data_IF_785283033010
#
_entry.id   IF_785283033010
#
_cell.length_a   1.000
_cell.length_b   1.000
_cell.length_c   1.000
_cell.angle_alpha   90.00
_cell.angle_beta   90.00
_cell.angle_gamma   90.00
#
_symmetry.space_group_name_H-M   'P 1'
#
loop_
_entity.id
_entity.type
_entity.pdbx_description
1 polymer ?
#
# COMPACT_ATOMS: atom_id res chain seq x y z
N UNK A 1 21.18 -32.01 -1.24
CA UNK A 1 21.48 -30.49 -0.11
C UNK A 1 22.43 -29.87 -1.19
N UNK A 2 22.20 -28.12 -0.91
CA UNK A 2 22.84 -27.12 -1.32
C UNK A 2 24.35 -27.49 -0.75
N UNK A 3 25.29 -27.58 -1.35
CA UNK A 3 26.46 -26.92 -1.04
C UNK A 3 27.37 -25.77 -1.29
N UNK A 4 27.05 -25.03 0.34
CA UNK A 4 27.68 -23.92 -0.20
C UNK A 4 29.08 -23.65 0.59
N UNK A 5 30.10 -23.43 -0.46
CA UNK A 5 31.55 -22.68 0.05
C UNK A 5 31.30 -21.28 0.55
N UNK A 6 32.08 -21.51 1.59
CA UNK A 6 31.81 -20.00 2.39
C UNK A 6 33.73 -19.88 2.59
N UNK A 7 33.94 -18.49 2.32
CA UNK A 7 35.55 -18.11 2.63
C UNK A 7 35.85 -18.26 4.25
N UNK A 8 37.22 -18.02 4.41
CA UNK A 8 37.09 -18.22 5.83
C UNK A 8 36.59 -17.06 7.12
N UNK A 9 36.35 -15.97 6.36
CA UNK A 9 35.58 -14.65 7.25
C UNK A 9 34.14 -15.04 7.63
N UNK A 10 33.23 -15.49 5.85
CA UNK A 10 31.80 -15.51 6.18
C UNK A 10 31.84 -17.04 7.40
N UNK A 11 32.75 -18.22 7.43
CA UNK A 11 33.14 -19.14 8.47
C UNK A 11 33.20 -18.88 9.76
N UNK A 12 33.66 -17.59 10.00
CA UNK A 12 33.73 -17.07 11.55
C UNK A 12 32.35 -16.11 11.67
N UNK A 13 32.25 -15.40 10.94
CA UNK A 13 30.67 -15.13 11.03
C UNK A 13 29.92 -15.51 11.60
N UNK A 14 29.48 -16.96 10.86
CA UNK A 14 28.48 -17.92 10.90
C UNK A 14 28.88 -18.58 12.32
N UNK A 15 30.11 -18.92 12.67
CA UNK A 15 30.38 -19.42 14.19
C UNK A 15 30.09 -18.61 15.44
N UNK A 16 30.18 -17.00 15.08
CA UNK A 16 30.28 -16.42 16.05
C UNK A 16 28.41 -16.05 16.41
N UNK A 17 27.54 -15.97 14.59
CA UNK A 17 26.00 -15.84 15.37
C UNK A 17 25.27 -17.03 15.48
N UNK A 18 25.64 -18.33 15.08
CA UNK A 18 25.46 -19.42 16.16
C UNK A 18 25.70 -19.82 17.24
N UNK A 19 26.46 -19.25 18.10
CA UNK A 19 27.06 -19.09 19.43
C UNK A 19 26.21 -18.15 19.96
N UNK A 20 25.80 -17.25 19.43
CA UNK A 20 25.08 -16.16 20.43
C UNK A 20 23.32 -16.49 20.28
N UNK A 21 22.99 -16.88 19.35
CA UNK A 21 21.60 -16.99 18.62
C UNK A 21 21.16 -18.33 18.99
N UNK A 22 21.93 -19.47 19.15
CA UNK A 22 21.74 -20.53 19.88
C UNK A 22 20.66 -21.46 19.02
N UNK A 23 21.16 -21.33 17.60
CA UNK A 23 20.25 -21.80 16.31
C UNK A 23 20.81 -22.81 15.63
N UNK A 24 20.14 -23.38 15.10
CA UNK A 24 21.17 -24.48 13.44
C UNK A 24 21.56 -23.26 12.29
N UNK A 25 22.79 -23.97 11.92
CA UNK A 25 23.11 -23.43 10.11
C UNK A 25 21.80 -23.18 9.36
N UNK A 26 20.86 -23.85 9.28
CA UNK A 26 19.51 -24.38 8.41
C UNK A 26 18.61 -23.21 8.49
N UNK A 27 17.99 -23.20 10.24
CA UNK A 27 17.39 -22.42 10.52
C UNK A 27 17.65 -20.82 10.18
N UNK A 28 18.86 -20.72 10.15
CA UNK A 28 19.40 -19.11 9.92
C UNK A 28 19.56 -18.96 8.78
N UNK A 29 20.01 -19.79 7.73
CA UNK A 29 19.60 -19.44 6.50
C UNK A 29 18.60 -19.33 5.59
N UNK A 30 17.28 -20.08 6.09
CA UNK A 30 16.11 -19.99 5.87
C UNK A 30 15.51 -18.42 6.44
N UNK A 31 16.23 -17.90 7.30
CA UNK A 31 15.78 -16.94 8.15
C UNK A 31 16.35 -15.64 7.31
N UNK A 32 18.02 -15.73 6.87
CA UNK A 32 18.33 -14.46 6.21
C UNK A 32 18.01 -14.86 4.84
N UNK A 33 17.56 -16.08 4.24
CA UNK A 33 17.10 -15.90 2.48
C UNK A 33 15.32 -15.47 2.71
N UNK A 34 14.52 -15.94 3.88
CA UNK A 34 13.32 -14.79 3.78
C UNK A 34 13.58 -13.49 3.87
N UNK A 35 14.53 -12.63 4.74
CA UNK A 35 14.36 -11.81 4.88
C UNK A 35 14.75 -10.92 3.79
N UNK A 36 15.99 -11.72 2.92
CA UNK A 36 16.62 -11.10 1.57
C UNK A 36 15.75 -10.79 0.50
N UNK A 37 15.11 -11.84 0.42
CA UNK A 37 13.96 -11.88 -0.68
C UNK A 37 12.90 -11.22 -0.16
N UNK A 38 12.51 -10.65 0.81
CA UNK A 38 11.52 -9.76 0.62
C UNK A 38 12.52 -8.31 0.72
N UNK A 39 13.69 -7.86 1.01
CA UNK A 39 14.17 -7.09 1.12
C UNK A 39 14.22 -6.58 -0.46
N UNK A 40 14.58 -7.87 -1.17
CA UNK A 40 14.53 -7.71 -3.16
C UNK A 40 13.71 -7.48 -3.37
N UNK A 41 12.51 -7.38 -2.79
CA UNK A 41 10.49 -7.08 -3.52
C UNK A 41 10.90 -5.40 -3.42
N UNK A 42 10.49 -5.27 -4.57
CA UNK A 42 10.24 -3.36 -4.86
C UNK A 42 9.06 -3.36 -3.29
N UNK A 43 9.46 -2.42 -3.07
CA UNK A 43 8.38 -1.37 -1.75
C UNK A 43 7.12 -1.22 -2.82
N UNK A 44 6.30 -1.70 -2.30
CA UNK A 44 4.70 -1.79 -3.11
C UNK A 44 4.78 -0.21 -2.99
N UNK A 45 4.28 0.71 -3.25
CA UNK A 45 3.41 2.30 -3.26
C UNK A 45 2.25 2.20 -2.50
N UNK A 46 1.77 2.62 -1.81
CA UNK A 46 0.65 3.11 -1.03
C UNK A 46 -0.33 2.89 -1.84
N UNK A 47 -0.60 3.18 -3.25
CA UNK A 47 -1.66 2.59 -4.26
C UNK A 47 -1.64 0.98 -4.72
N UNK A 48 -0.44 0.51 -4.87
CA UNK A 48 0.03 -0.82 -4.72
C UNK A 48 -0.44 -1.56 -3.81
N UNK A 49 -0.19 -1.42 -2.48
CA UNK A 49 -0.87 -1.81 -1.35
C UNK A 49 -2.39 -1.65 -0.91
N UNK A 50 -3.09 -0.51 -1.98
CA UNK A 50 -4.49 -0.89 -1.82
C UNK A 50 -5.31 -1.38 -3.13
N UNK A 51 -4.69 -2.15 -3.66
CA UNK A 51 -5.16 -2.59 -4.77
C UNK A 51 -5.18 -2.31 -6.26
N UNK A 52 -3.78 -0.81 -6.38
CA UNK A 52 -3.40 -0.55 -7.41
C UNK A 52 -3.84 1.21 -7.65
N UNK A 53 -3.78 1.34 -9.11
CA UNK A 53 -4.65 2.67 -9.05
C UNK A 53 -5.43 2.90 -9.50
N UNK A 54 -6.66 4.06 -8.83
CA UNK A 54 -8.28 3.53 -9.11
C UNK A 54 -8.54 4.05 -10.75
N UNK A 55 -9.29 3.29 -11.51
CA UNK A 55 -9.35 3.28 -12.95
C UNK A 55 -10.29 4.40 -13.37
N UNK A 56 -11.05 5.13 -12.42
CA UNK A 56 -11.99 5.91 -12.47
C UNK A 56 -12.16 7.24 -11.32
N UNK A 57 -10.48 7.15 -10.92
CA UNK A 57 -10.26 8.80 -10.02
C UNK A 57 -10.52 9.98 -10.31
N UNK A 58 -10.28 10.09 -12.22
CA UNK A 58 -10.06 11.09 -12.80
C UNK A 58 -11.38 11.13 -14.15
N UNK A 59 -12.26 10.29 -13.67
CA UNK A 59 -13.17 10.05 -14.54
C UNK A 59 -14.69 10.88 -14.50
N UNK A 60 -13.77 12.08 -13.58
CA UNK A 60 -15.04 12.97 -13.27
C UNK A 60 -14.89 14.16 -14.21
N UNK A 61 -16.13 15.26 -13.84
CA UNK A 61 -15.70 16.75 -14.55
C UNK A 61 -14.22 17.06 -14.40
N UNK A 62 -13.23 18.30 -15.11
CA UNK A 62 -12.49 18.70 -15.48
C UNK A 62 -12.28 19.48 -14.06
N UNK A 63 -13.65 20.27 -13.55
CA UNK A 63 -13.23 20.56 -12.17
C UNK A 63 -13.23 20.08 -10.86
N UNK A 64 -13.62 18.94 -11.33
CA UNK A 64 -13.58 17.85 -10.11
C UNK A 64 -14.93 18.40 -9.14
N UNK A 65 -15.74 19.16 -9.59
CA UNK A 65 -17.08 19.98 -8.45
C UNK A 65 -17.95 19.17 -9.12
N UNK A 66 -18.77 18.60 -7.88
CA UNK A 66 -20.64 18.79 -8.00
C UNK A 66 -20.74 20.22 -8.35
N UNK A 67 -19.95 21.19 -8.97
CA UNK A 67 -21.36 22.31 -9.05
C UNK A 67 -22.34 22.38 -9.67
N UNK A 68 -22.74 21.79 -10.43
CA UNK A 68 -23.84 21.59 -11.75
C UNK A 68 -25.19 20.51 -10.70
N UNK A 69 -24.77 19.86 -10.07
CA UNK A 69 -25.55 19.02 -8.92
C UNK A 69 -25.95 20.02 -8.29
N UNK A 70 -25.04 20.70 -7.32
CA UNK A 70 -25.27 21.40 -6.42
C UNK A 70 -26.00 22.93 -7.12
N UNK A 71 -25.75 23.38 -8.18
CA UNK A 71 -26.92 24.33 -8.78
C UNK A 71 -28.51 23.93 -8.61
N UNK A 72 -28.34 22.86 -9.37
CA UNK A 72 -29.76 22.15 -9.30
C UNK A 72 -30.43 21.76 -8.41
N UNK A 73 -29.78 21.58 -7.07
CA UNK A 73 -30.45 20.92 -5.63
C UNK A 73 -30.38 22.67 -5.26
N UNK A 74 -29.87 23.58 -4.94
CA UNK A 74 -30.13 25.14 -5.02
C UNK A 74 -30.86 25.86 -5.52
N UNK A 75 -31.62 25.38 -6.79
CA UNK A 75 -32.58 25.81 -7.74
C UNK A 75 -33.81 25.38 -7.08
N UNK A 76 -33.65 24.16 -7.07
CA UNK A 76 -35.53 23.50 -6.70
C UNK A 76 -35.70 23.61 -5.29
N UNK A 77 -34.71 23.80 -4.07
CA UNK A 77 -34.67 24.35 -2.91
C UNK A 77 -35.43 25.89 -2.72
N UNK A 78 -34.78 26.79 -3.59
CA UNK A 78 -35.41 28.12 -3.64
C UNK A 78 -36.75 28.39 -3.98
N UNK A 79 -37.11 27.25 -5.47
CA UNK A 79 -38.25 27.13 -6.09
C UNK A 79 -39.34 26.65 -4.89
N UNK A 80 -39.26 25.60 -4.14
CA UNK A 80 -39.90 24.96 -2.85
C UNK A 80 -40.34 26.05 -2.19
N UNK A 81 -39.31 27.17 -1.78
CA UNK A 81 -39.16 28.23 -0.89
C UNK A 81 -40.38 29.37 -1.04
N UNK A 82 -39.84 29.58 -2.96
CA UNK A 82 -41.37 30.70 -3.27
C UNK A 82 -42.42 29.81 -3.30
N UNK A 83 -42.70 28.42 -4.09
CA UNK A 83 -43.89 27.61 -3.39
C UNK A 83 -44.31 27.82 -1.79
N UNK A 84 -43.99 27.52 -0.90
CA UNK A 84 -44.31 27.75 0.74
C UNK A 84 -44.81 29.19 0.62
N UNK A 85 -44.22 30.11 0.39
CA UNK A 85 -44.50 31.33 0.71
C UNK A 85 -45.77 32.03 -0.27
N UNK A 86 -46.12 31.17 -1.34
CA UNK A 86 -47.30 31.64 -2.13
C UNK A 86 -48.43 30.72 -1.99
N UNK A 87 -48.38 29.66 -1.33
CA UNK A 87 -49.39 28.74 -0.98
C UNK A 87 -50.55 30.11 0.37
N UNK A 88 -51.55 30.14 -0.13
CA UNK A 88 -52.55 31.10 0.87
C UNK A 88 -52.92 29.98 2.24
#
# INVERSE_FOLDING_TARGET
>A
MLNVALNDEAERYLVEILAQEKTTSNELLQRLLHQHWQNLQPRKTFLERRGGHPQHLLNGPDDLSDRDVRKQIIAEHIEQRHERRQAP
#
